data_IF_022961042757
#
_entry.id   IF_022961042757
#
_cell.length_a   1.000
_cell.length_b   1.000
_cell.length_c   1.000
_cell.angle_alpha   90.00
_cell.angle_beta   90.00
_cell.angle_gamma   90.00
#
_symmetry.space_group_name_H-M   'P 1'
#
loop_
_entity.id
_entity.type
_entity.pdbx_description
1 polymer ?
#
# COMPACT_ATOMS: atom_id res chain seq x y z
N UNK A 1 -38.39 -3.42 7.51
CA UNK A 1 -37.76 -3.39 5.75
C UNK A 1 -37.24 -2.00 5.57
N UNK A 2 -35.76 -2.60 5.75
CA UNK A 2 -34.76 -1.24 5.54
C UNK A 2 -34.16 -1.65 4.46
N UNK A 3 -34.21 -0.59 3.01
CA UNK A 3 -33.31 -0.75 1.45
C UNK A 3 -32.39 -0.49 2.14
N UNK A 4 -30.85 -1.09 2.40
CA UNK A 4 -29.67 -1.08 1.79
C UNK A 4 -29.07 0.02 0.72
N UNK A 5 -29.58 1.22 0.34
CA UNK A 5 -28.87 1.52 -0.39
C UNK A 5 -27.68 1.28 -1.08
N UNK A 6 -27.19 0.80 -1.83
CA UNK A 6 -26.11 0.18 -1.98
C UNK A 6 -25.81 0.22 -3.38
N UNK A 7 -25.23 2.01 -3.21
CA UNK A 7 -24.90 2.90 -4.23
C UNK A 7 -23.30 2.17 -4.76
N UNK A 8 -22.74 1.58 -5.82
CA UNK A 8 -21.67 1.26 -5.77
C UNK A 8 -20.29 2.78 -6.03
N UNK A 9 -19.49 2.64 -5.51
CA UNK A 9 -18.44 4.22 -5.80
C UNK A 9 -18.77 4.51 -7.38
N UNK A 10 -18.91 5.61 -7.72
CA UNK A 10 -18.94 6.04 -9.10
C UNK A 10 -17.41 6.49 -9.14
N UNK A 11 -16.87 5.69 -9.52
CA UNK A 11 -15.13 6.04 -9.99
C UNK A 11 -15.48 7.43 -11.38
N UNK A 12 -14.78 8.33 -10.70
CA UNK A 12 -14.61 9.16 -11.83
C UNK A 12 -13.97 9.20 -12.80
N UNK A 13 -14.29 8.75 -14.26
CA UNK A 13 -13.67 8.96 -15.02
C UNK A 13 -12.98 10.28 -15.39
N UNK A 14 -11.83 10.78 -15.25
CA UNK A 14 -11.39 12.27 -15.70
C UNK A 14 -11.40 11.61 -16.99
N UNK A 15 -12.35 12.77 -18.32
CA UNK A 15 -12.32 12.26 -19.53
C UNK A 15 -10.93 13.01 -20.57
N UNK A 16 -9.57 12.33 -19.97
CA UNK A 16 -8.98 11.98 -20.86
C UNK A 16 -9.65 11.15 -21.94
N UNK A 17 -10.72 11.28 -22.51
CA UNK A 17 -11.56 10.88 -24.27
C UNK A 17 -10.58 9.53 -24.74
N UNK A 18 -11.82 8.49 -24.96
CA UNK A 18 -11.38 7.50 -25.30
C UNK A 18 -11.45 7.32 -27.39
N UNK A 19 -11.23 9.11 -27.87
CA UNK A 19 -10.59 9.39 -29.15
C UNK A 19 -9.26 8.30 -29.47
N UNK A 20 -8.87 7.12 -30.03
CA UNK A 20 -7.74 7.19 -30.75
C UNK A 20 -6.46 6.36 -29.94
N UNK A 21 -7.19 5.28 -29.33
CA UNK A 21 -6.63 3.78 -29.04
C UNK A 21 -5.89 3.14 -30.01
N UNK A 22 -4.53 3.88 -30.50
CA UNK A 22 -4.05 3.10 -31.56
C UNK A 22 -3.39 1.48 -31.30
N UNK A 23 -3.25 0.85 -31.74
CA UNK A 23 -3.25 -0.80 -32.04
C UNK A 23 -1.68 -0.45 -30.91
N UNK A 24 -2.08 -1.05 -29.74
CA UNK A 24 -0.79 -1.10 -29.14
C UNK A 24 -0.35 -2.38 -29.16
N UNK A 25 1.10 -2.87 -29.06
CA UNK A 25 1.59 -3.98 -29.80
C UNK A 25 1.90 -4.81 -28.02
N UNK A 26 1.65 -4.02 -27.37
CA UNK A 26 1.89 -4.76 -26.04
C UNK A 26 1.42 -3.48 -24.54
N UNK A 27 0.98 -3.37 -23.45
CA UNK A 27 0.75 -3.00 -22.27
C UNK A 27 1.18 -3.11 -21.37
N UNK A 28 2.32 -2.57 -21.22
CA UNK A 28 3.29 -2.23 -19.53
C UNK A 28 2.38 -1.68 -18.12
N UNK A 29 1.60 -2.94 -17.61
CA UNK A 29 0.99 -2.45 -16.03
C UNK A 29 2.13 -2.40 -15.25
N UNK A 30 2.42 -0.95 -14.84
CA UNK A 30 3.34 -0.74 -13.85
C UNK A 30 2.78 -1.39 -12.32
N UNK A 31 3.02 -1.96 -11.79
CA UNK A 31 2.45 -2.72 -10.17
C UNK A 31 3.58 -2.36 -8.92
N UNK A 32 3.35 -1.24 -7.85
CA UNK A 32 3.79 -0.40 -6.75
C UNK A 32 4.13 -2.31 -5.77
N UNK A 33 3.12 -2.76 -5.34
CA UNK A 33 3.25 -3.53 -4.21
C UNK A 33 2.04 -4.07 -4.24
N UNK A 34 2.03 -5.37 -4.19
CA UNK A 34 0.42 -6.22 -3.92
C UNK A 34 -0.50 -6.12 -2.88
N UNK A 35 0.02 -4.78 -1.86
CA UNK A 35 -1.38 -4.22 -0.66
C UNK A 35 -2.44 -3.62 -1.54
N UNK A 36 -2.70 -3.71 -2.72
CA UNK A 36 -4.18 -3.24 -3.34
C UNK A 36 -5.15 -4.60 -3.74
N UNK A 37 -6.15 -4.24 -3.82
CA UNK A 37 -7.68 -5.07 -4.36
C UNK A 37 -7.16 -4.78 -5.69
N UNK A 38 -6.57 -6.02 -6.09
CA UNK A 38 -6.03 -6.00 -7.64
C UNK A 38 -6.97 -6.50 -8.45
N UNK A 39 -8.84 -7.09 -8.20
CA UNK A 39 -9.89 -7.47 -8.93
C UNK A 39 -9.93 -5.67 -9.86
N UNK A 40 -9.93 -4.97 -9.51
CA UNK A 40 -10.48 -3.60 -10.67
C UNK A 40 -9.67 -3.30 -11.54
N UNK A 41 -8.29 -3.56 -11.21
CA UNK A 41 -6.81 -3.35 -11.95
C UNK A 41 -7.08 -4.43 -13.00
N UNK A 42 -7.23 -5.37 -12.39
CA UNK A 42 -7.07 -6.64 -13.35
C UNK A 42 -8.57 -6.51 -14.44
N UNK A 43 -9.43 -6.37 -14.01
CA UNK A 43 -10.93 -5.97 -14.84
C UNK A 43 -10.25 -4.80 -16.08
N UNK A 44 -10.14 -4.02 -15.61
CA UNK A 44 -10.03 -2.81 -16.66
C UNK A 44 -8.62 -3.29 -17.55
N UNK A 45 -7.52 -3.79 -16.69
CA UNK A 45 -6.39 -3.77 -18.40
C UNK A 45 -6.75 -5.44 -18.88
N UNK A 46 -7.64 -6.23 -18.49
CA UNK A 46 -8.30 -6.69 -19.54
C UNK A 46 -9.24 -6.20 -20.27
N UNK A 47 -9.88 -5.60 -20.11
CA UNK A 47 -11.00 -4.51 -20.69
C UNK A 47 -10.30 -3.93 -22.07
N UNK A 48 -9.11 -3.53 -21.76
CA UNK A 48 -8.08 -2.39 -22.78
C UNK A 48 -7.25 -3.36 -23.25
N UNK A 49 -6.70 -4.72 -22.74
CA UNK A 49 -6.05 -5.81 -23.58
C UNK A 49 -6.75 -6.08 -24.58
N UNK A 50 -8.21 -6.73 -24.69
CA UNK A 50 -9.56 -7.07 -25.54
C UNK A 50 -9.92 -6.23 -26.55
N UNK A 51 -9.62 -5.13 -25.98
CA UNK A 51 -10.10 -3.96 -27.13
C UNK A 51 -9.03 -3.70 -27.71
N UNK A 52 -7.83 -4.11 -27.60
CA UNK A 52 -6.65 -3.11 -28.22
C UNK A 52 -5.99 -4.58 -28.77
N UNK A 53 -6.78 -6.07 -28.79
CA UNK A 53 -5.62 -6.66 -29.04
C UNK A 53 -3.84 -7.05 -28.27
N UNK A 54 -3.31 -5.94 -27.48
CA UNK A 54 -2.48 -6.16 -26.46
C UNK A 54 -1.64 -7.20 -26.22
N UNK A 55 -1.01 -7.34 -26.06
CA UNK A 55 0.04 -8.56 -25.56
C UNK A 55 0.30 -7.59 -23.71
N UNK A 56 0.07 -7.94 -22.76
CA UNK A 56 -0.11 -7.51 -21.12
C UNK A 56 1.40 -7.86 -20.39
N UNK A 57 2.16 -6.74 -19.90
CA UNK A 57 3.33 -7.61 -19.08
C UNK A 57 3.51 -6.62 -17.99
N UNK A 58 3.13 -7.74 -17.06
CA UNK A 58 2.93 -6.67 -15.38
C UNK A 58 3.83 -7.16 -14.72
N UNK A 59 4.75 -5.54 -14.85
CA UNK A 59 5.84 -5.14 -14.11
C UNK A 59 6.02 -4.98 -12.84
N UNK A 60 6.48 -5.29 -11.73
CA UNK A 60 7.09 -4.45 -10.47
C UNK A 60 8.20 -4.58 -10.28
N UNK A 61 8.87 -3.62 -9.33
CA UNK A 61 10.17 -3.20 -9.07
C UNK A 61 10.31 -3.62 -7.65
N UNK A 62 11.19 -4.20 -7.06
CA UNK A 62 11.89 -4.57 -5.77
C UNK A 62 12.94 -3.99 -5.46
N UNK A 63 13.24 -3.72 -4.52
CA UNK A 63 14.49 -3.17 -3.35
C UNK A 63 15.00 -4.29 -2.23
N UNK A 64 14.26 -4.91 -2.12
CA UNK A 64 14.63 -6.21 -1.08
C UNK A 64 14.53 -7.49 -1.71
N UNK A 65 15.76 -8.62 -1.34
CA UNK A 65 15.17 -10.16 -1.94
C UNK A 65 14.62 -10.53 -1.55
N UNK A 66 13.72 -10.53 -0.09
CA UNK A 66 13.53 -11.03 0.65
C UNK A 66 11.65 -10.86 0.06
N UNK A 67 10.98 -9.65 -0.62
CA UNK A 67 10.01 -9.75 -1.46
C UNK A 67 9.86 -9.82 -2.82
N UNK A 68 10.97 -10.83 -3.50
CA UNK A 68 11.19 -10.98 -4.88
C UNK A 68 9.99 -12.09 -4.69
N UNK A 69 9.80 -13.76 -3.89
CA UNK A 69 8.96 -14.41 -4.28
C UNK A 69 7.42 -14.38 -3.82
N UNK A 70 7.35 -13.48 -3.05
CA UNK A 70 5.94 -12.89 -2.53
C UNK A 70 5.21 -11.76 -3.95
N UNK A 71 5.91 -11.13 -4.30
CA UNK A 71 6.18 -10.02 -5.31
C UNK A 71 5.77 -11.10 -6.79
N UNK A 72 6.45 -11.98 -7.04
CA UNK A 72 6.45 -12.30 -8.40
C UNK A 72 5.19 -13.73 -8.45
N UNK A 73 4.73 -14.51 -6.91
CA UNK A 73 3.62 -15.02 -7.29
C UNK A 73 2.33 -13.99 -7.05
N UNK A 74 2.47 -13.07 -6.88
CA UNK A 74 1.45 -11.71 -7.15
C UNK A 74 1.17 -11.40 -8.63
N UNK A 75 2.47 -11.25 -9.21
CA UNK A 75 2.14 -10.79 -10.18
C UNK A 75 1.72 -12.12 -11.41
N UNK A 76 2.01 -12.93 -10.76
CA UNK A 76 1.75 -14.22 -11.74
C UNK A 76 0.61 -14.61 -11.54
N UNK A 77 -0.15 -14.19 -10.34
CA UNK A 77 -1.70 -14.04 -9.75
C UNK A 77 -2.28 -13.67 -10.90
N UNK A 78 -2.26 -12.35 -11.09
CA UNK A 78 -2.35 -10.92 -11.88
C UNK A 78 -2.60 -11.48 -12.75
N UNK A 79 -1.62 -12.32 -13.83
CA UNK A 79 -1.13 -12.22 -15.72
C UNK A 79 -2.20 -13.52 -15.79
N UNK A 80 -2.94 -14.66 -14.42
CA UNK A 80 -2.92 -15.93 -14.53
C UNK A 80 -4.95 -15.48 -14.71
N UNK A 81 -4.97 -14.01 -14.47
CA UNK A 81 -6.59 -13.64 -13.91
C UNK A 81 -7.05 -12.46 -15.40
N UNK A 82 -6.30 -12.17 -16.30
CA UNK A 82 -5.98 -11.41 -17.02
C UNK A 82 -5.95 -12.42 -18.29
N UNK A 83 -5.33 -13.97 -18.25
CA UNK A 83 -4.90 -14.52 -19.32
C UNK A 83 -5.94 -14.92 -19.82
N UNK A 84 -6.47 -15.19 -21.04
CA UNK A 84 -7.80 -15.54 -22.10
C UNK A 84 -7.00 -16.02 -23.43
N UNK A 85 -8.23 -16.93 -24.05
CA UNK A 85 -7.28 -17.42 -25.08
C UNK A 85 -7.47 -16.15 -26.59
N UNK A 86 -7.35 -15.04 -25.92
CA UNK A 86 -6.74 -13.92 -26.99
C UNK A 86 -6.06 -13.12 -26.33
N UNK A 87 -5.77 -13.10 -25.00
CA UNK A 87 -4.54 -12.21 -24.58
C UNK A 87 -3.40 -12.59 -23.77
N UNK A 88 -2.71 -12.00 -24.37
CA UNK A 88 -1.24 -13.05 -23.52
C UNK A 88 -0.95 -12.06 -22.70
N UNK A 89 -0.51 -12.89 -21.85
CA UNK A 89 0.41 -12.06 -20.40
C UNK A 89 1.87 -12.98 -19.91
N UNK A 90 2.42 -11.80 -19.96
CA UNK A 90 3.93 -12.21 -18.77
C UNK A 90 3.69 -10.93 -17.49
N UNK A 91 4.75 -11.65 -16.88
CA UNK A 91 4.84 -11.27 -15.10
C UNK A 91 6.49 -11.11 -15.00
N UNK A 92 6.95 -10.07 -14.57
CA UNK A 92 8.07 -10.02 -14.82
C UNK A 92 8.42 -8.66 -13.27
N UNK A 93 9.29 -9.51 -12.07
CA UNK A 93 9.60 -8.68 -11.34
C UNK A 93 11.16 -8.34 -11.45
N UNK A 94 11.70 -6.87 -10.86
CA UNK A 94 12.86 -6.34 -11.63
C UNK A 94 13.49 -5.87 -9.95
N UNK A 95 14.74 -6.11 -10.02
CA UNK A 95 15.54 -5.77 -8.55
C UNK A 95 16.14 -4.48 -9.14
N UNK A 96 15.21 -3.25 -8.68
CA UNK A 96 15.88 -2.04 -8.80
C UNK A 96 15.34 -0.89 -7.73
N UNK A 97 15.66 0.31 -7.70
CA UNK A 97 15.20 1.31 -7.11
C UNK A 97 14.79 2.66 -7.94
N UNK A 98 14.78 2.62 -9.73
CA UNK A 98 14.51 3.23 -10.60
C UNK A 98 13.39 2.74 -11.58
N UNK A 99 12.35 3.53 -10.96
CA UNK A 99 11.32 3.26 -12.39
C UNK A 99 11.27 3.66 -13.54
N UNK A 100 12.40 4.68 -13.59
CA UNK A 100 12.68 5.44 -15.09
C UNK A 100 13.37 4.61 -15.88
N UNK A 101 14.74 4.05 -14.88
CA UNK A 101 15.83 3.35 -15.97
C UNK A 101 15.09 1.75 -16.00
N UNK A 102 14.42 1.05 -15.55
CA UNK A 102 13.47 0.18 -15.86
C UNK A 102 12.58 -0.05 -16.75
N UNK A 103 11.59 0.86 -16.51
CA UNK A 103 10.82 1.28 -17.44
C UNK A 103 11.38 1.63 -19.65
N UNK A 104 12.45 2.50 -18.95
CA UNK A 104 13.15 2.99 -20.50
C UNK A 104 13.87 1.29 -20.59
N UNK A 105 14.48 0.74 -20.18
CA UNK A 105 15.53 -0.21 -20.80
C UNK A 105 14.25 -1.65 -21.21
N UNK A 106 12.99 -1.54 -20.65
CA UNK A 106 11.73 -2.77 -20.72
C UNK A 106 10.98 -2.41 -22.03
N UNK A 107 10.84 -1.33 -22.30
CA UNK A 107 10.22 -0.45 -23.36
C UNK A 107 10.62 -0.51 -24.76
N UNK A 108 9.18 -1.03 -25.66
CA UNK A 108 9.48 -1.05 -26.68
C UNK A 108 8.88 0.22 -27.61
N UNK A 109 9.42 0.52 -29.18
CA UNK A 109 8.32 1.62 -29.96
C UNK A 109 6.86 0.49 -30.41
N UNK A 110 5.94 1.52 -29.95
CA UNK A 110 4.35 0.77 -29.89
C UNK A 110 3.78 0.10 -28.43
N UNK A 111 4.57 0.44 -27.28
CA UNK A 111 4.39 -0.32 -26.37
C UNK A 111 3.16 0.97 -25.62
N UNK A 112 2.34 0.59 -24.57
CA UNK A 112 1.82 1.77 -23.68
C UNK A 112 1.78 1.52 -22.45
N UNK A 113 2.26 2.57 -21.62
CA UNK A 113 2.51 2.40 -20.49
C UNK A 113 1.38 2.42 -19.51
N UNK A 114 0.90 1.59 -18.49
CA UNK A 114 -0.80 1.76 -17.55
C UNK A 114 -0.19 1.85 -16.15
N UNK A 115 0.10 2.70 -15.40
CA UNK A 115 0.21 3.55 -14.06
C UNK A 115 -1.09 3.63 -13.21
N UNK A 116 -0.89 3.33 -12.06
CA UNK A 116 -2.02 3.89 -11.21
C UNK A 116 -1.45 4.92 -11.06
N UNK A 117 -3.12 6.16 -10.49
CA UNK A 117 -2.59 7.45 -10.10
C UNK A 117 -2.03 7.55 -8.68
N UNK A 118 -1.89 6.34 -7.63
CA UNK A 118 -1.51 6.69 -6.60
C UNK A 118 -0.10 6.09 -6.35
N UNK A 119 0.60 5.63 -7.41
CA UNK A 119 2.08 5.36 -7.85
C UNK A 119 2.67 6.97 -7.19
N UNK A 120 3.55 6.56 -6.22
CA UNK A 120 4.13 7.40 -5.67
C UNK A 120 6.35 7.34 -6.20
N UNK A 121 6.94 7.66 -6.88
CA UNK A 121 7.98 7.71 -6.70
C UNK A 121 9.25 8.14 -6.34
N UNK A 122 10.02 8.24 -5.68
CA UNK A 122 11.78 9.14 -5.37
C UNK A 122 10.81 10.21 -4.07
N UNK A 123 12.42 10.39 -3.26
CA UNK A 123 11.82 11.44 -2.61
C UNK A 123 12.55 13.03 -3.58
N UNK A 124 11.63 14.43 -3.19
CA UNK A 124 10.40 14.33 -2.66
C UNK A 124 9.44 13.65 -3.68
N UNK A 125 8.21 12.85 -2.93
CA UNK A 125 7.34 12.26 -3.32
C UNK A 125 6.54 12.62 -4.95
N UNK A 126 6.93 12.56 -6.14
CA UNK A 126 6.25 12.41 -7.31
C UNK A 126 5.36 11.63 -7.66
N UNK A 127 4.59 11.76 -8.04
CA UNK A 127 4.00 11.00 -8.94
C UNK A 127 3.92 10.29 -10.14
N UNK A 128 4.72 8.94 -10.44
CA UNK A 128 5.70 8.16 -11.18
C UNK A 128 4.83 8.60 -12.42
N UNK A 129 3.83 8.64 -13.06
CA UNK A 129 2.82 9.51 -14.25
C UNK A 129 3.58 10.92 -14.57
N UNK A 130 3.48 11.80 -13.48
CA UNK A 130 4.22 12.50 -14.10
C UNK A 130 5.78 12.54 -14.11
N UNK A 131 6.67 11.69 -13.42
CA UNK A 131 7.63 11.61 -13.83
C UNK A 131 8.00 10.86 -15.20
N UNK A 132 6.82 9.69 -15.64
CA UNK A 132 7.15 9.17 -17.02
C UNK A 132 6.79 9.77 -17.72
N UNK A 133 5.72 10.58 -17.30
CA UNK A 133 5.02 11.40 -19.07
C UNK A 133 6.08 12.89 -19.53
N UNK A 134 6.60 13.24 -18.45
CA UNK A 134 8.10 14.23 -18.57
C UNK A 134 9.35 13.77 -19.41
N UNK A 135 9.56 11.93 -19.34
CA UNK A 135 11.07 11.51 -19.57
C UNK A 135 10.50 10.38 -20.02
N UNK A 136 9.58 10.08 -20.97
CA UNK A 136 9.12 8.86 -21.73
C UNK A 136 7.90 9.21 -22.74
N UNK A 137 8.59 9.34 -23.71
CA UNK A 137 7.65 9.62 -25.61
C UNK A 137 6.60 8.11 -25.81
N UNK A 138 6.30 7.99 -24.79
CA UNK A 138 5.50 6.72 -24.70
C UNK A 138 3.79 7.13 -24.47
N UNK A 139 3.03 6.68 -25.25
CA UNK A 139 1.65 6.37 -24.22
C UNK A 139 1.38 6.18 -23.31
N UNK A 140 0.98 7.12 -22.24
CA UNK A 140 0.80 6.64 -20.64
C UNK A 140 -0.76 6.65 -20.29
N UNK A 141 -1.24 5.55 -19.66
CA UNK A 141 -2.49 5.74 -19.37
C UNK A 141 -2.54 5.41 -17.73
N UNK A 142 -3.41 6.42 -17.39
CA UNK A 142 -3.30 6.72 -15.67
C UNK A 142 -4.70 6.08 -15.11
N UNK A 143 -4.75 4.67 -14.04
CA UNK A 143 -5.85 4.11 -14.08
C UNK A 143 -6.11 4.97 -12.65
N UNK A 144 -7.41 5.53 -12.76
CA UNK A 144 -7.99 6.53 -11.27
C UNK A 144 -8.83 6.20 -10.35
N UNK A 145 -8.93 6.09 -9.15
CA UNK A 145 -10.25 5.26 -8.74
C UNK A 145 -10.35 4.31 -8.35
N UNK A 146 -8.64 3.52 -7.89
CA UNK A 146 -8.68 2.51 -7.18
C UNK A 146 -7.97 2.82 -6.09
N UNK A 147 -8.40 3.57 -4.66
CA UNK A 147 -7.93 3.92 -3.68
C UNK A 147 -7.82 2.09 -2.44
N UNK A 148 -7.13 1.98 -2.19
CA UNK A 148 -6.54 1.17 -0.84
C UNK A 148 -7.88 0.90 -0.09
N UNK A 149 -9.07 0.50 -0.38
CA UNK A 149 -9.78 0.10 0.28
C UNK A 149 -9.02 -0.01 1.74
N UNK A 150 -9.05 0.62 2.32
CA UNK A 150 -8.68 0.86 3.91
C UNK A 150 -6.99 0.64 4.26
N UNK A 151 -6.43 1.58 3.34
CA UNK A 151 -4.94 1.46 4.31
C UNK A 151 -5.51 2.56 5.16
N UNK A 152 -5.90 2.40 6.30
CA UNK A 152 -5.28 3.09 7.92
C UNK A 152 -4.15 2.55 7.66
N UNK A 153 -3.35 4.42 7.44
CA UNK A 153 -2.32 4.07 7.31
C UNK A 153 -1.44 3.82 9.29
N UNK A 154 -0.70 2.90 9.25
CA UNK A 154 -0.35 2.93 10.38
C UNK A 154 -0.02 3.96 10.68
N UNK A 155 -0.97 4.25 12.09
CA UNK A 155 -1.66 5.98 12.35
C UNK A 155 0.18 6.10 13.28
N UNK A 156 0.80 6.53 12.44
CA UNK A 156 2.30 6.56 13.39
C UNK A 156 2.40 7.78 14.54
N UNK A 157 1.55 8.45 14.63
CA UNK A 157 1.20 9.67 15.60
C UNK A 157 0.55 8.64 16.84
N UNK A 158 -0.56 7.41 16.32
CA UNK A 158 -1.13 7.39 17.29
C UNK A 158 0.05 6.12 17.57
N UNK A 159 0.73 5.21 17.18
CA UNK A 159 1.77 4.53 17.68
C UNK A 159 2.65 5.00 18.63
N UNK A 160 3.19 6.16 18.06
CA UNK A 160 4.44 7.25 18.92
C UNK A 160 3.38 7.77 19.95
N UNK A 161 2.30 7.98 20.30
CA UNK A 161 1.55 8.68 21.17
C UNK A 161 1.07 7.23 22.03
N UNK A 162 1.05 6.27 21.69
CA UNK A 162 0.76 4.92 22.42
C UNK A 162 2.29 4.59 23.44
N UNK A 163 3.51 4.72 22.82
CA UNK A 163 4.10 4.31 23.10
C UNK A 163 5.07 5.38 24.34
N UNK A 164 4.92 6.72 24.00
CA UNK A 164 4.95 7.95 24.79
C UNK A 164 4.01 7.99 25.98
N UNK A 165 2.85 7.65 25.77
CA UNK A 165 2.32 7.32 27.07
C UNK A 165 2.36 6.53 27.89
N UNK A 166 2.57 5.03 27.50
CA UNK A 166 3.23 4.08 28.43
C UNK A 166 4.52 4.60 29.10
N UNK A 167 5.46 5.03 28.31
CA UNK A 167 6.90 5.23 28.80
C UNK A 167 6.16 6.22 30.29
N UNK A 168 5.68 7.52 29.95
CA UNK A 168 4.93 8.19 30.78
C UNK A 168 4.18 7.50 32.19
N UNK A 169 3.82 6.85 31.75
CA UNK A 169 2.83 6.21 33.05
C UNK A 169 3.65 5.39 33.87
N UNK A 170 4.92 4.09 33.03
CA UNK A 170 5.98 3.41 33.83
C UNK A 170 6.75 4.75 34.73
N UNK A 171 7.09 5.61 34.42
CA UNK A 171 8.10 6.42 34.53
C UNK A 171 7.43 7.23 36.07
N UNK A 172 6.13 7.14 35.83
CA UNK A 172 4.99 8.04 37.33
C UNK A 172 4.75 7.14 38.24
N UNK A 173 4.27 6.03 38.19
CA UNK A 173 4.31 4.36 38.94
C UNK A 173 5.79 4.34 39.47
N UNK A 174 7.30 4.31 38.77
CA UNK A 174 8.14 4.22 39.22
C UNK A 174 8.74 5.68 40.13
N UNK A 175 8.52 6.91 39.93
CA UNK A 175 9.06 8.00 40.69
C UNK A 175 7.90 7.62 42.11
N UNK A 176 6.61 7.49 42.16
CA UNK A 176 5.20 6.96 42.81
C UNK A 176 6.09 6.04 43.77
N UNK A 177 7.00 4.85 43.38
CA UNK A 177 6.94 3.62 44.09
C UNK A 177 8.48 4.62 45.12
N UNK A 178 9.34 5.47 44.41
CA UNK A 178 10.37 5.72 45.17
C UNK A 178 9.94 6.42 46.40
N UNK A 179 9.21 7.20 46.09
CA UNK A 179 8.47 7.74 46.84
C UNK A 179 7.63 7.49 48.37
N UNK A 180 7.44 6.04 48.26
CA UNK A 180 6.84 5.02 49.15
C UNK A 180 7.68 4.39 49.57
N UNK A 181 8.70 4.32 49.27
CA UNK A 181 9.95 3.45 50.33
C UNK A 181 9.76 3.98 51.50
N UNK A 182 10.25 5.58 52.07
CA UNK A 182 10.84 6.14 52.88
C UNK A 182 9.27 5.91 54.18
N UNK A 183 7.79 5.71 53.78
CA UNK A 183 6.77 5.89 54.41
C UNK A 183 6.37 4.28 54.77
N UNK A 184 6.46 3.34 54.39
CA UNK A 184 5.92 2.05 54.65
C UNK A 184 6.23 1.62 55.45
N UNK A 185 6.25 0.75 56.97
CA UNK A 185 6.31 -0.27 57.73
C UNK A 185 6.21 -1.40 57.24
N UNK A 186 7.46 -2.12 57.07
CA UNK A 186 7.50 -3.56 56.44
C UNK A 186 6.29 -4.31 55.85
N UNK A 187 5.44 -4.74 56.26
CA UNK A 187 3.79 -5.61 55.43
C UNK A 187 3.25 -4.55 54.38
N UNK A 188 3.16 -3.11 55.01
CA UNK A 188 2.15 -2.20 54.29
C UNK A 188 2.92 -1.93 52.57
N UNK A 189 4.31 -1.71 52.83
CA UNK A 189 4.98 -1.91 51.91
C UNK A 189 4.69 -2.69 50.20
N UNK A 190 4.99 -3.71 51.18
CA UNK A 190 4.54 -4.62 50.01
C UNK A 190 3.24 -4.94 49.24
N UNK A 191 2.49 -4.65 50.08
CA UNK A 191 1.17 -4.62 49.83
C UNK A 191 0.71 -3.16 48.99
N UNK A 192 0.87 -2.06 49.31
CA UNK A 192 1.30 -1.09 48.50
C UNK A 192 1.76 -1.28 47.04
N UNK A 193 3.11 -1.92 46.80
CA UNK A 193 3.76 -2.12 45.80
C UNK A 193 3.03 -2.67 45.12
N UNK A 194 2.47 -4.14 45.63
CA UNK A 194 1.40 -5.26 44.88
C UNK A 194 0.75 -4.44 43.98
N UNK A 195 -0.57 -3.83 44.96
CA UNK A 195 -1.86 -3.05 44.23
C UNK A 195 -0.81 -1.85 43.27
N UNK A 196 0.25 -1.09 43.54
CA UNK A 196 0.36 -0.05 42.65
C UNK A 196 1.01 -0.84 41.14
N UNK A 197 1.27 -1.96 41.21
CA UNK A 197 1.84 -2.82 39.39
C UNK A 197 0.54 -3.27 39.13
N UNK A 198 -0.50 -3.35 39.73
CA UNK A 198 -1.82 -4.19 39.07
C UNK A 198 -2.52 -3.21 38.24
N UNK A 199 -2.66 -1.88 39.18
CA UNK A 199 -2.71 -0.52 38.55
C UNK A 199 -2.00 -0.20 37.72
N UNK A 200 -1.28 0.19 37.52
CA UNK A 200 0.04 0.10 36.49
C UNK A 200 -0.30 -0.79 35.25
N UNK A 201 -0.10 -2.01 35.21
CA UNK A 201 -0.87 -2.96 34.24
C UNK A 201 -2.06 -2.83 34.05
N UNK A 202 -3.17 -2.60 34.29
CA UNK A 202 -4.52 -1.97 34.03
C UNK A 202 -4.38 -0.51 33.34
N UNK A 203 -3.56 -0.25 33.82
CA UNK A 203 -3.28 1.71 32.96
C UNK A 203 -2.87 1.33 31.79
N UNK A 204 -1.92 0.81 31.35
CA UNK A 204 -1.24 0.49 30.39
C UNK A 204 -1.89 -0.38 29.38
N UNK A 205 -3.02 -1.12 29.81
CA UNK A 205 -3.67 -1.98 29.64
C UNK A 205 -4.75 -0.88 28.40
N UNK A 206 -5.45 -0.53 29.52
CA UNK A 206 -6.79 0.75 29.11
C UNK A 206 -5.71 1.75 27.85
N UNK A 207 -4.36 1.93 28.18
CA UNK A 207 -4.18 3.06 27.21
C UNK A 207 -3.84 2.64 25.84
N UNK A 208 -3.54 1.64 25.80
CA UNK A 208 -2.74 0.68 24.37
C UNK A 208 -4.51 0.87 23.48
N UNK A 209 -5.69 0.06 24.38
CA UNK A 209 -6.64 -0.16 24.58
C UNK A 209 -7.82 1.26 23.28
N UNK A 210 -7.19 2.26 23.96
CA UNK A 210 -7.27 3.62 22.37
C UNK A 210 -6.65 4.06 21.79
N UNK A 211 -5.74 3.42 21.53
CA UNK A 211 -4.83 3.46 20.23
C UNK A 211 -4.81 2.21 19.30
N UNK A 212 -4.85 0.76 20.12
CA UNK A 212 -4.57 -0.05 19.21
C UNK A 212 -6.42 -0.22 18.58
#
# INVERSE_FOLDING_TARGET
MNKLDVSPPVITVSPASFPGLRPARRLIVLVPTLEFDSAPIIRRVWELARATGAQVLFLSLYTDRTQEPSLRRGLVTMAAMVKDGKVSTEAEAVFGKDWLEVVRTRTQPGDTIICLEEHQVGFPHRPLSQVLQSNVDLPLYILSGLSPRGNSRPNRSSQIAAWIGSAVIILGFFLLQIKMDPLAQDWTHTALLMISILIEFWTIWLWNSLFG
#
